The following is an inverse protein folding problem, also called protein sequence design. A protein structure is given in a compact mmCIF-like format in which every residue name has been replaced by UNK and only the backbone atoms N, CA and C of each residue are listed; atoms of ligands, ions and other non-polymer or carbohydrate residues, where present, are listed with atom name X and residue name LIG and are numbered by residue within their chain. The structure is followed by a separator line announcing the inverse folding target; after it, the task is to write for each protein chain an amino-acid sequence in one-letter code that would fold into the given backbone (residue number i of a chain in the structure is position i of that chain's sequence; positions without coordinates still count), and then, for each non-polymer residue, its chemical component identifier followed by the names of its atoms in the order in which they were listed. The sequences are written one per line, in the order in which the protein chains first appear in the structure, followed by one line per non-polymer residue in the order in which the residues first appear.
data_IF_210169574558
#
_entry.id   IF_210169574558
#
_cell.length_a   1.000
_cell.length_b   1.000
_cell.length_c   1.000
_cell.angle_alpha   90.00
_cell.angle_beta   90.00
_cell.angle_gamma   90.00
#
_symmetry.space_group_name_H-M   'P 1'
#
loop_
_entity.id
_entity.type
_entity.pdbx_description
1 polymer ?
#
# COMPACT_ATOMS: atom_id res chain seq x y z
N UNK A 1 11.95 -17.79 -7.72
CA UNK A 1 11.19 -17.14 -6.81
C UNK A 1 10.09 -18.50 -6.53
N UNK A 2 10.00 -18.82 -5.32
CA UNK A 2 8.70 -19.50 -4.85
C UNK A 2 7.05 -18.71 -4.74
N UNK A 3 6.64 -19.21 -4.77
CA UNK A 3 4.94 -18.58 -4.33
C UNK A 3 5.47 -18.27 -2.21
N UNK A 4 5.83 -18.56 -1.97
CA UNK A 4 6.08 -18.41 -0.79
C UNK A 4 7.05 -17.24 -0.94
N UNK A 5 7.86 -16.76 -1.22
CA UNK A 5 8.70 -15.75 -1.26
C UNK A 5 7.61 -15.22 -1.54
N UNK A 6 7.20 -14.76 -3.05
CA UNK A 6 5.92 -13.91 -3.59
C UNK A 6 4.93 -13.62 -2.49
N UNK A 7 4.40 -14.03 -1.73
CA UNK A 7 3.47 -13.83 -0.46
C UNK A 7 4.18 -13.12 0.23
N UNK A 8 5.51 -13.49 0.73
CA UNK A 8 5.98 -12.89 1.92
C UNK A 8 6.06 -11.27 1.13
N UNK A 9 6.72 -11.18 -0.06
CA UNK A 9 6.83 -9.55 -0.18
C UNK A 9 5.45 -9.20 -0.74
N UNK A 10 4.29 -9.17 -1.46
CA UNK A 10 3.40 -8.79 -0.91
C UNK A 10 2.48 -8.72 0.64
N UNK A 11 3.04 -9.26 0.91
CA UNK A 11 2.76 -8.96 2.67
C UNK A 11 3.58 -7.34 2.80
N UNK A 12 4.78 -7.50 2.97
CA UNK A 12 5.51 -6.49 3.27
C UNK A 12 5.44 -5.40 2.48
N UNK A 13 5.24 -5.58 0.74
CA UNK A 13 4.87 -3.87 0.81
C UNK A 13 3.43 -3.27 1.04
N UNK A 14 2.95 -4.28 0.98
CA UNK A 14 1.09 -4.06 1.58
C UNK A 14 1.75 -3.36 3.17
N UNK A 15 1.93 -3.70 4.30
CA UNK A 15 2.78 -3.40 5.44
C UNK A 15 3.84 -1.97 5.30
N UNK A 16 4.64 -1.84 4.17
CA UNK A 16 5.14 -0.63 3.39
C UNK A 16 4.01 0.70 3.51
N UNK A 17 3.07 0.00 2.67
CA UNK A 17 2.34 1.01 2.23
C UNK A 17 1.41 1.87 3.51
N UNK A 18 0.88 0.48 4.47
CA UNK A 18 0.21 1.19 5.75
C UNK A 18 1.19 1.95 6.46
N UNK A 19 2.25 1.87 6.35
CA UNK A 19 3.26 2.60 7.04
C UNK A 19 3.42 4.21 6.44
N UNK A 20 3.55 4.28 5.34
CA UNK A 20 3.61 5.15 4.70
C UNK A 20 2.27 6.31 4.70
N UNK A 21 1.16 5.59 4.84
CA UNK A 21 0.18 6.32 4.76
C UNK A 21 -0.35 7.10 6.24
N UNK A 22 0.39 6.58 6.76
CA UNK A 22 -0.14 6.35 8.73
C UNK A 22 1.15 7.26 8.43
N UNK A 23 2.32 7.66 7.99
CA UNK A 23 3.35 8.79 7.76
C UNK A 23 2.72 10.29 7.42
N UNK A 24 2.32 9.65 6.08
CA UNK A 24 2.26 11.18 5.54
C UNK A 24 0.68 11.74 6.06
N UNK A 25 -0.02 11.04 6.54
CA UNK A 25 -1.05 11.69 7.67
C UNK A 25 -0.34 12.78 9.32
N UNK A 26 0.86 11.95 9.46
CA UNK A 26 1.34 13.05 10.58
C UNK A 26 2.20 14.00 9.94
N UNK A 27 3.02 13.88 8.92
CA UNK A 27 3.97 14.84 8.09
C UNK A 27 3.18 16.04 7.55
N UNK A 28 1.79 15.49 6.95
CA UNK A 28 0.76 16.86 6.75
C UNK A 28 0.32 17.76 7.17
N UNK A 29 0.03 17.44 9.23
CA UNK A 29 -0.17 18.48 10.04
C UNK A 29 1.01 19.12 10.59
N UNK A 30 2.37 18.94 10.18
CA UNK A 30 3.46 19.56 10.62
C UNK A 30 3.32 20.25 9.58
N UNK A 31 3.49 19.97 8.10
CA UNK A 31 3.28 20.61 7.02
C UNK A 31 2.46 22.02 7.03
N UNK A 32 1.75 21.61 7.29
CA UNK A 32 0.35 22.88 7.61
C UNK A 32 0.62 24.08 8.73
N UNK A 33 1.22 23.45 9.70
CA UNK A 33 1.59 24.68 10.92
C UNK A 33 2.81 25.22 9.89
N UNK A 34 3.82 24.92 9.08
CA UNK A 34 5.11 25.27 8.92
C UNK A 34 4.47 26.63 7.72
N UNK A 35 3.62 26.37 6.99
CA UNK A 35 3.34 27.17 5.86
C UNK A 35 2.13 28.20 6.11
N UNK A 36 2.13 29.12 4.98
CA UNK A 36 1.22 30.20 5.03
C UNK A 36 -0.31 29.69 4.95
N UNK A 37 -1.22 30.59 5.81
CA UNK A 37 -2.45 30.21 5.54
C UNK A 37 -3.18 29.84 3.86
N UNK A 38 -2.84 30.77 3.08
CA UNK A 38 -3.18 30.34 2.20
C UNK A 38 -2.34 29.84 0.83
N UNK A 39 -1.50 28.89 1.69
CA UNK A 39 -0.77 27.94 0.82
C UNK A 39 -1.21 26.46 1.18
N UNK A 40 -2.17 26.17 2.29
CA UNK A 40 -2.34 25.40 3.60
C UNK A 40 -3.19 24.55 2.52
N UNK A 41 -4.32 24.58 1.40
CA UNK A 41 -5.27 23.99 0.88
C UNK A 41 -4.39 23.17 -0.27
N UNK A 42 -3.47 23.45 -0.64
CA UNK A 42 -2.51 23.74 -1.95
C UNK A 42 -1.39 21.65 -1.13
N UNK A 43 -0.67 22.45 0.03
CA UNK A 43 -0.40 21.26 0.66
C UNK A 43 -1.38 20.18 1.50
N UNK A 44 -2.58 20.52 1.62
CA UNK A 44 -3.53 19.38 1.82
C UNK A 44 -3.87 18.90 0.66
N UNK A 45 -3.97 19.09 -0.37
CA UNK A 45 -4.39 18.87 -1.86
C UNK A 45 -2.86 17.45 -2.36
N UNK A 46 -1.99 18.15 -1.96
CA UNK A 46 -0.82 17.23 -2.38
C UNK A 46 -0.29 16.09 -1.18
N UNK A 47 -0.76 15.94 -0.21
CA UNK A 47 -0.99 15.02 0.51
C UNK A 47 -1.94 13.90 0.68
N UNK A 48 -3.21 14.70 0.18
CA UNK A 48 -4.34 14.06 -0.42
C UNK A 48 -3.97 12.73 -1.49
N UNK A 49 -3.29 13.41 -2.44
CA UNK A 49 -3.20 12.74 -4.11
C UNK A 49 -1.94 11.80 -3.74
N UNK A 50 -1.07 11.97 -2.54
CA UNK A 50 0.15 10.85 -2.52
C UNK A 50 -0.45 9.61 -2.02
N UNK A 51 -1.54 9.71 -1.00
CA UNK A 51 -2.43 8.92 -0.28
C UNK A 51 -3.16 8.30 -1.12
N UNK A 52 -4.08 8.58 -2.01
CA UNK A 52 -4.70 8.13 -3.02
C UNK A 52 -4.10 7.56 -3.93
N UNK A 53 -2.73 7.75 -4.13
CA UNK A 53 -1.93 6.77 -5.06
C UNK A 53 -1.31 5.72 -4.33
N UNK A 54 -1.25 5.62 -3.12
CA UNK A 54 -1.06 4.93 -2.15
C UNK A 54 -1.96 3.74 -2.06
N UNK A 55 -2.64 4.09 -1.95
CA UNK A 55 -4.53 2.77 -1.84
C UNK A 55 -4.85 2.59 -3.24
N UNK A 56 -5.01 2.88 -4.39
CA UNK A 56 -4.62 2.46 -5.13
C UNK A 56 -3.74 1.33 -5.96
N UNK A 57 -2.04 1.62 -5.53
CA UNK A 57 -1.44 0.44 -5.31
C UNK A 57 -1.89 -0.87 -4.43
N UNK A 58 -1.91 -0.06 -3.14
CA UNK A 58 -2.86 -1.60 -2.37
C UNK A 58 -3.62 -2.08 -2.47
N UNK A 59 -4.81 -1.53 -3.27
CA UNK A 59 -5.76 -2.67 -4.31
C UNK A 59 -5.11 -3.27 -5.39
N UNK A 60 -4.24 -2.68 -6.15
CA UNK A 60 -3.60 -3.63 -7.26
C UNK A 60 -2.75 -4.58 -6.67
N UNK A 61 -1.83 -4.58 -5.77
CA UNK A 61 -1.10 -5.63 -5.20
C UNK A 61 -2.52 -6.50 -4.51
N UNK A 62 -3.77 -6.28 -3.75
CA UNK A 62 -4.07 -7.21 -3.15
C UNK A 62 -4.85 -7.76 -3.80
N UNK A 63 -5.42 -7.21 -5.28
CA UNK A 63 -6.21 -8.17 -6.19
C UNK A 63 -5.60 -8.95 -7.64
N UNK A 64 -3.80 -9.01 -7.00
CA UNK A 64 -3.35 -9.65 -7.56
C UNK A 64 -3.00 -11.04 -6.93
N UNK A 65 -3.94 -11.43 -7.72
CA UNK A 65 -4.71 -12.91 -7.00
C UNK A 65 -3.50 -14.07 -6.73
N UNK A 66 -2.60 -14.30 -6.11
CA UNK A 66 -1.07 -14.73 -5.74
C UNK A 66 -1.96 -16.24 -4.89
N UNK A 67 -2.88 -15.66 -4.18
CA UNK A 67 -3.45 -16.67 -2.78
C UNK A 67 -4.01 -17.54 -3.52
N UNK A 68 -5.24 -17.49 -5.09
CA UNK A 68 -5.77 -18.42 -5.28
C UNK A 68 -4.60 -19.33 -6.70
N UNK A 69 -4.02 -18.78 -6.91
CA UNK A 69 -2.86 -19.82 -7.56
C UNK A 69 -1.69 -19.98 -6.42
N UNK A 70 -1.81 -20.25 -5.40
CA UNK A 70 -1.19 -20.98 -4.17
C UNK A 70 -2.10 -21.76 -3.56
N UNK A 71 -3.76 -21.24 -3.62
CA UNK A 71 -4.58 -22.93 -3.32
C UNK A 71 -4.34 -24.16 -4.46
N UNK A 72 -4.83 -23.36 -5.90
CA UNK A 72 -4.26 -24.06 -6.47
C UNK A 72 -3.41 -25.39 -6.63
N UNK A 73 -1.95 -24.59 -6.58
CA UNK A 73 -0.63 -25.39 -6.45
C UNK A 73 -1.14 -26.37 -5.44
N UNK A 74 -1.52 -25.65 -4.17
CA UNK A 74 -1.71 -26.94 -2.89
C UNK A 74 -2.78 -28.06 -2.96
N UNK A 75 -3.91 -27.64 -3.73
CA UNK A 75 -4.73 -28.76 -4.41
C UNK A 75 -4.17 -29.73 -5.11
N UNK A 76 -3.20 -29.33 -5.94
CA UNK A 76 -3.09 -29.79 -7.44
C UNK A 76 -1.89 -31.15 -6.45
N UNK A 77 -0.78 -30.49 -5.71
CA UNK A 77 0.15 -31.50 -4.79
C UNK A 77 -0.98 -32.85 -4.02
N UNK A 78 -2.05 -32.23 -3.77
CA UNK A 78 -2.55 -33.30 -2.51
C UNK A 78 -3.49 -34.31 -3.35
N UNK A 79 -3.77 -34.61 -5.23
CA UNK A 79 -4.16 -34.97 -5.88
C UNK A 79 -3.10 -36.32 -6.68
N UNK A 80 -1.78 -35.90 -6.72
CA UNK A 80 -0.59 -36.88 -6.89
C UNK A 80 -0.39 -37.40 -5.73
#
# INVERSE_FOLDING_TARGET
MGILDQLLEKKDVLAYIDFRIKTLNREQNKAIESVYPETRELVRRSFNGRRRELDILRKEIEDNNIKEASKDMAKSLREE
#
